data_IF_090545167556
#
_entry.id   IF_090545167556
#
_cell.length_a   1.000
_cell.length_b   1.000
_cell.length_c   1.000
_cell.angle_alpha   90.00
_cell.angle_beta   90.00
_cell.angle_gamma   90.00
#
_symmetry.space_group_name_H-M   'P 1'
#
loop_
_entity.id
_entity.type
_entity.pdbx_description
1 polymer ?
#
# COMPACT_ATOMS: atom_id res chain seq x y z
N UNK A 1 -5.21 3.43 -42.94
CA UNK A 1 -4.41 2.46 -42.09
C UNK A 1 -3.43 2.83 -41.09
N UNK A 2 -2.70 4.37 -41.54
CA UNK A 2 -2.07 5.20 -40.43
C UNK A 2 -2.55 5.81 -39.37
N UNK A 3 -3.99 5.38 -39.61
CA UNK A 3 -4.76 6.49 -37.97
C UNK A 3 -4.43 4.64 -36.69
N UNK A 4 -4.72 4.03 -37.02
CA UNK A 4 -4.69 2.77 -35.88
C UNK A 4 -3.60 2.47 -35.56
N UNK A 5 -2.15 2.52 -36.01
CA UNK A 5 -0.72 1.86 -35.63
C UNK A 5 -0.73 3.42 -34.47
N UNK A 6 -1.22 4.42 -34.46
CA UNK A 6 -1.10 5.59 -33.72
C UNK A 6 -1.89 5.56 -31.97
N UNK A 7 -2.57 5.08 -32.31
CA UNK A 7 -3.61 4.57 -31.05
C UNK A 7 -3.15 3.51 -30.40
N UNK A 8 -2.53 2.70 -31.36
CA UNK A 8 -1.76 1.00 -30.63
C UNK A 8 -0.63 0.96 -29.75
N UNK A 9 0.47 2.48 -30.82
CA UNK A 9 1.73 3.03 -30.09
C UNK A 9 1.10 4.02 -28.68
N UNK A 10 0.27 4.87 -28.57
CA UNK A 10 0.00 5.05 -27.22
C UNK A 10 -0.65 4.04 -26.30
N UNK A 11 -1.69 3.00 -26.47
CA UNK A 11 -1.96 1.97 -25.50
C UNK A 11 -0.50 1.50 -24.92
N UNK A 12 0.76 0.94 -26.20
CA UNK A 12 2.03 0.58 -25.59
C UNK A 12 2.71 1.38 -24.67
N UNK A 13 2.79 2.94 -24.81
CA UNK A 13 3.72 3.48 -23.85
C UNK A 13 2.97 3.84 -22.56
N UNK A 14 2.04 3.31 -22.39
CA UNK A 14 0.72 3.01 -21.06
C UNK A 14 1.40 1.68 -19.69
N UNK A 15 1.91 1.06 -21.33
CA UNK A 15 2.69 -0.06 -20.57
C UNK A 15 3.51 -0.84 -20.25
N UNK A 16 4.54 0.41 -20.54
CA UNK A 16 5.95 0.49 -20.50
C UNK A 16 6.24 1.63 -19.20
N UNK A 17 6.36 1.30 -17.99
CA UNK A 17 6.97 1.27 -16.92
C UNK A 17 6.11 2.53 -16.42
N UNK A 18 5.04 2.63 -15.88
CA UNK A 18 5.01 3.78 -15.07
C UNK A 18 5.57 4.23 -13.90
N UNK A 19 6.66 4.83 -13.27
CA UNK A 19 6.83 5.33 -12.35
C UNK A 19 5.80 6.18 -11.32
N UNK A 20 5.41 4.66 -10.72
CA UNK A 20 4.31 4.99 -9.29
C UNK A 20 5.18 3.76 -8.33
N UNK A 21 4.61 4.59 -6.76
CA UNK A 21 5.01 3.63 -6.00
C UNK A 21 3.53 2.95 -5.84
N UNK A 22 3.71 1.89 -5.53
CA UNK A 22 2.64 0.82 -4.91
C UNK A 22 2.74 0.06 -3.66
N UNK A 23 1.73 0.11 -2.64
CA UNK A 23 1.98 -0.80 -1.95
C UNK A 23 0.69 -2.19 -1.62
N UNK A 24 0.81 -3.42 -1.90
CA UNK A 24 -0.03 -4.28 -1.30
C UNK A 24 -0.16 -4.24 -0.10
N UNK A 25 -1.79 -4.04 0.54
CA UNK A 25 -1.74 -3.88 2.26
C UNK A 25 -2.92 -5.05 2.14
N UNK A 26 -2.55 -5.99 3.22
CA UNK A 26 -4.06 -6.88 3.95
C UNK A 26 -3.87 -6.56 5.59
N UNK A 27 -5.18 -6.83 6.02
CA UNK A 27 -5.14 -7.18 7.23
C UNK A 27 -5.01 -8.57 7.99
N UNK A 28 -4.26 -8.74 8.68
CA UNK A 28 -4.16 -10.11 9.08
C UNK A 28 -4.91 -10.09 10.54
N UNK A 29 -6.32 -11.03 10.93
CA UNK A 29 -6.80 -10.89 11.96
C UNK A 29 -6.95 -12.23 12.85
N UNK A 30 -6.51 -12.34 13.81
CA UNK A 30 -5.87 -13.22 14.95
C UNK A 30 -6.98 -14.34 14.96
N UNK A 31 -6.68 -15.16 15.04
CA UNK A 31 -7.46 -16.72 14.99
C UNK A 31 -7.70 -16.70 16.92
N UNK A 32 -6.54 -16.64 17.59
CA UNK A 32 -6.41 -16.92 18.95
C UNK A 32 -6.11 -15.81 20.15
N UNK A 33 -5.68 -14.46 19.44
CA UNK A 33 -5.03 -13.92 20.41
C UNK A 33 -3.44 -14.17 20.60
N UNK A 34 -3.40 -14.86 19.09
CA UNK A 34 -1.66 -15.08 19.30
C UNK A 34 -0.63 -13.93 19.01
N UNK A 35 -0.48 -12.75 19.64
CA UNK A 35 0.11 -11.86 18.98
C UNK A 35 1.60 -11.80 18.47
N UNK A 36 2.43 -12.50 19.88
CA UNK A 36 3.35 -12.64 19.62
C UNK A 36 4.49 -13.49 18.41
N UNK A 37 3.46 -14.71 18.25
CA UNK A 37 3.39 -16.04 17.28
C UNK A 37 3.42 -15.25 16.02
N UNK A 38 2.22 -14.43 15.95
CA UNK A 38 2.46 -13.66 14.95
C UNK A 38 3.07 -13.00 14.30
N UNK A 39 3.14 -11.94 15.21
CA UNK A 39 4.58 -11.14 14.72
C UNK A 39 5.72 -11.78 14.78
N UNK A 40 6.30 -12.58 15.32
CA UNK A 40 7.96 -13.54 15.25
C UNK A 40 6.99 -14.33 13.95
N UNK A 41 6.22 -14.60 13.61
CA UNK A 41 6.20 -15.67 12.24
C UNK A 41 6.55 -14.70 11.13
N UNK A 42 5.89 -13.61 11.17
CA UNK A 42 5.71 -12.27 9.97
C UNK A 42 7.23 -11.81 9.95
N UNK A 43 8.12 -11.64 11.16
CA UNK A 43 9.05 -11.53 10.93
C UNK A 43 10.28 -11.67 10.28
N UNK A 44 10.21 -13.41 10.45
CA UNK A 44 10.76 -14.44 10.18
C UNK A 44 10.67 -14.43 8.75
N UNK A 45 8.94 -14.48 7.98
CA UNK A 45 8.67 -14.19 6.71
C UNK A 45 9.35 -13.37 5.64
N UNK A 46 9.42 -11.66 6.73
CA UNK A 46 9.72 -10.73 5.91
C UNK A 46 11.71 -11.10 6.16
N UNK A 47 11.90 -11.19 6.67
CA UNK A 47 13.49 -11.65 6.68
C UNK A 47 14.24 -12.39 5.81
N UNK A 48 13.22 -13.17 5.45
CA UNK A 48 13.53 -14.36 4.55
C UNK A 48 13.01 -13.94 2.96
N UNK A 49 11.90 -13.34 2.76
CA UNK A 49 11.16 -13.23 1.54
C UNK A 49 10.69 -11.59 0.86
N UNK A 50 11.28 -10.47 2.13
CA UNK A 50 10.73 -8.93 1.98
C UNK A 50 11.39 -8.38 2.49
N UNK A 51 13.12 -8.49 2.55
CA UNK A 51 13.75 -8.20 3.31
C UNK A 51 14.50 -6.18 3.08
N UNK A 52 13.59 -6.49 1.45
CA UNK A 52 13.91 -4.95 0.71
C UNK A 52 15.46 -4.97 0.15
N UNK A 53 16.13 -6.19 0.18
CA UNK A 53 17.28 -6.09 -0.19
C UNK A 53 17.65 -6.41 -1.87
N UNK A 54 16.76 -7.57 -2.26
CA UNK A 54 16.58 -8.62 -3.46
C UNK A 54 15.09 -8.37 -4.00
N UNK A 55 14.20 -7.07 -3.09
CA UNK A 55 12.72 -7.06 -3.61
C UNK A 55 12.11 -6.19 -2.69
N UNK A 56 10.68 -6.24 -3.02
CA UNK A 56 10.29 -5.18 -1.59
C UNK A 56 10.14 -5.65 -0.36
N UNK A 57 9.95 -4.36 0.15
CA UNK A 57 10.58 -4.29 1.85
C UNK A 57 8.68 -4.93 2.19
N UNK A 58 8.61 -5.60 3.31
CA UNK A 58 7.31 -5.56 3.85
C UNK A 58 7.08 -5.22 5.08
N UNK A 59 6.12 -4.86 5.67
CA UNK A 59 5.74 -4.06 7.44
C UNK A 59 4.70 -4.42 7.75
N UNK A 60 4.87 -4.57 9.46
CA UNK A 60 3.60 -4.80 10.17
C UNK A 60 3.42 -3.87 11.06
N UNK A 61 2.22 -3.24 10.88
CA UNK A 61 1.32 -2.34 11.90
C UNK A 61 0.51 -2.67 12.98
N UNK A 62 0.44 -2.96 14.15
CA UNK A 62 -0.61 -2.95 14.89
C UNK A 62 -1.89 -2.19 14.93
N UNK A 63 -2.98 -2.42 14.69
CA UNK A 63 -4.07 -1.76 14.41
C UNK A 63 -4.63 -1.41 16.10
N UNK A 64 -4.36 -0.36 16.23
CA UNK A 64 -4.59 0.31 17.34
C UNK A 64 -6.07 1.08 17.76
N UNK A 65 -6.43 1.22 16.66
CA UNK A 65 -7.94 2.21 16.53
C UNK A 65 -8.72 1.75 15.21
N UNK A 66 -9.86 2.54 15.44
CA UNK A 66 -11.27 2.05 14.07
C UNK A 66 -11.46 0.76 14.18
N UNK A 67 -12.19 0.58 12.75
CA UNK A 67 -12.77 -0.81 12.17
C UNK A 67 -12.37 -2.03 12.31
N UNK A 68 -10.81 -2.15 12.32
CA UNK A 68 -9.66 -3.17 12.77
C UNK A 68 -8.84 -3.45 13.76
N UNK A 69 -9.67 -2.53 14.80
CA UNK A 69 -8.25 -2.66 15.94
C UNK A 69 -8.17 -3.86 16.33
N UNK A 70 -7.12 -4.04 17.07
CA UNK A 70 -6.92 -5.55 17.95
C UNK A 70 -6.06 -6.38 16.59
N UNK A 71 -6.53 -6.17 15.15
CA UNK A 71 -5.67 -6.92 13.89
C UNK A 71 -4.09 -6.07 13.90
N UNK A 72 -3.91 -6.76 12.79
CA UNK A 72 -2.86 -5.82 12.01
C UNK A 72 -2.60 -5.82 10.63
N UNK A 73 -2.11 -4.72 10.43
CA UNK A 73 -2.00 -4.29 8.80
C UNK A 73 -0.42 -5.01 8.22
N UNK A 74 -0.31 -5.66 7.60
CA UNK A 74 0.75 -6.00 6.95
C UNK A 74 0.90 -5.36 5.57
N UNK A 75 1.86 -4.71 4.94
CA UNK A 75 2.25 -4.20 3.66
C UNK A 75 3.62 -4.36 2.77
N UNK A 76 3.21 -4.69 1.71
CA UNK A 76 4.63 -5.24 0.73
C UNK A 76 5.00 -3.97 -0.16
N UNK A 77 5.92 -3.64 -0.17
CA UNK A 77 5.81 -2.35 -1.28
C UNK A 77 7.33 -1.66 -1.15
N UNK A 78 7.47 -1.07 -2.15
CA UNK A 78 7.16 -0.44 -3.18
C UNK A 78 7.50 -1.78 -4.28
N UNK A 79 6.08 -1.67 -5.16
CA UNK A 79 6.49 -3.04 -6.23
C UNK A 79 5.44 -1.92 -6.98
N UNK A 80 5.23 -3.15 -8.29
CA UNK A 80 4.54 -2.71 -9.72
C UNK A 80 3.42 -3.97 -9.73
N UNK A 81 2.34 -3.46 -10.41
CA UNK A 81 1.46 -4.21 -10.84
C UNK A 81 2.01 -5.85 -11.32
N UNK A 82 2.90 -5.54 -12.28
CA UNK A 82 3.64 -6.29 -13.55
C UNK A 82 4.41 -7.51 -12.14
N UNK A 83 4.57 -6.92 -11.08
CA UNK A 83 4.95 -8.10 -9.94
C UNK A 83 4.55 -9.33 -9.22
N UNK A 84 3.13 -8.36 -10.15
CA UNK A 84 1.72 -9.33 -9.04
C UNK A 84 1.26 -10.37 -10.24
N UNK A 85 1.59 -10.40 -10.92
CA UNK A 85 1.44 -11.29 -12.28
C UNK A 85 2.57 -12.25 -12.24
N UNK A 86 3.93 -12.13 -11.01
CA UNK A 86 4.30 -13.30 -11.09
C UNK A 86 3.93 -14.51 -10.18
N UNK A 87 3.90 -15.49 -10.32
CA UNK A 87 3.47 -16.49 -9.20
C UNK A 87 4.56 -16.66 -7.71
N UNK A 88 4.12 -16.84 -6.76
CA UNK A 88 5.14 -17.27 -5.91
C UNK A 88 5.83 -18.91 -5.94
N UNK A 89 7.11 -18.92 -5.35
CA UNK A 89 7.45 -20.27 -5.16
C UNK A 89 6.28 -21.01 -4.24
N UNK A 90 6.66 -22.07 -4.41
CA UNK A 90 6.23 -23.17 -3.42
C UNK A 90 7.07 -22.85 -2.36
N UNK A 91 8.22 -22.73 -2.03
CA UNK A 91 8.86 -22.56 -0.23
C UNK A 91 8.33 -20.92 0.06
N UNK A 92 7.97 -19.84 -0.80
CA UNK A 92 7.39 -18.65 -0.55
C UNK A 92 5.86 -19.08 0.23
N UNK A 93 4.74 -19.55 -0.72
CA UNK A 93 3.76 -19.82 -0.22
C UNK A 93 3.73 -20.73 1.34
N UNK A 94 4.63 -22.29 1.23
CA UNK A 94 4.66 -22.72 2.64
C UNK A 94 5.15 -22.32 3.56
N UNK A 95 6.02 -20.98 3.24
CA UNK A 95 6.82 -20.72 4.66
C UNK A 95 5.57 -19.57 5.22
N UNK A 96 4.84 -19.17 4.39
CA UNK A 96 4.01 -18.27 5.19
C UNK A 96 2.20 -19.15 5.75
N UNK A 97 2.11 -20.10 4.84
CA UNK A 97 1.75 -20.87 6.02
C UNK A 97 1.76 -21.09 6.98
N UNK A 98 3.16 -21.61 7.11
CA UNK A 98 3.50 -22.58 8.41
C UNK A 98 3.95 -20.98 9.51
N UNK A 99 4.18 -19.85 9.03
CA UNK A 99 4.27 -18.86 9.62
C UNK A 99 3.69 -17.94 9.56
N UNK A 100 2.49 -18.01 9.51
CA UNK A 100 1.66 -16.46 9.43
C UNK A 100 0.06 -16.87 9.44
N UNK A 101 -0.08 -17.90 8.56
CA UNK A 101 -1.86 -17.87 8.21
C UNK A 101 -2.43 -18.88 9.30
N UNK A 102 -1.23 -19.65 10.08
CA UNK A 102 -1.56 -20.38 10.83
C UNK A 102 -1.93 -19.65 12.35
N UNK A 103 -1.83 -18.20 12.46
CA UNK A 103 -2.22 -17.28 13.56
C UNK A 103 -3.18 -16.11 13.31
N UNK A 104 -3.02 -16.07 11.92
CA UNK A 104 -4.14 -15.27 11.38
C UNK A 104 -4.62 -15.85 10.14
N UNK A 105 -5.60 -14.94 10.08
CA UNK A 105 -6.70 -15.07 9.12
C UNK A 105 -6.34 -13.95 8.03
N UNK A 106 -6.25 -13.90 6.90
CA UNK A 106 -6.36 -12.45 6.33
C UNK A 106 -7.27 -11.95 5.56
N UNK A 107 -7.41 -10.85 5.24
CA UNK A 107 -8.62 -9.99 4.57
C UNK A 107 -8.52 -9.03 4.39
N UNK A 108 -9.30 -8.22 3.26
CA UNK A 108 -9.02 -6.55 2.68
C UNK A 108 -7.98 -6.23 2.49
N UNK A 109 -7.43 -7.43 1.32
CA UNK A 109 -6.99 -6.73 0.06
C UNK A 109 -6.28 -5.45 -0.24
N UNK A 110 -5.80 -4.28 0.10
CA UNK A 110 -6.00 -3.00 -1.21
C UNK A 110 -4.43 -3.44 -1.68
N UNK A 111 -4.80 -2.63 -2.96
CA UNK A 111 -3.20 -2.04 -4.08
C UNK A 111 -3.90 -0.79 -3.58
N UNK A 112 -2.75 -0.16 -3.18
CA UNK A 112 -2.76 1.48 -3.17
C UNK A 112 -1.72 2.52 -3.72
N UNK A 113 -1.44 2.88 -4.59
CA UNK A 113 -0.91 3.50 -5.37
C UNK A 113 -0.68 5.13 -5.03
N UNK A 114 0.80 5.86 -4.88
CA UNK A 114 0.83 6.69 -4.24
C UNK A 114 0.85 7.78 -5.17
N UNK A 115 -0.01 8.78 -4.84
CA UNK A 115 -0.43 10.73 -5.92
C UNK A 115 0.62 11.47 -5.56
N UNK A 116 2.05 11.48 -6.13
CA UNK A 116 2.63 12.23 -5.95
C UNK A 116 2.41 13.83 -5.85
N UNK A 117 1.27 14.11 -6.66
CA UNK A 117 1.19 15.72 -6.96
C UNK A 117 0.97 16.09 -5.37
N UNK A 118 -0.30 14.98 -4.52
CA UNK A 118 -0.86 15.39 -3.01
C UNK A 118 0.16 14.73 -1.97
N UNK A 119 1.00 14.01 -2.19
CA UNK A 119 1.82 13.72 -1.38
C UNK A 119 2.96 14.55 -0.87
N UNK A 120 3.14 14.76 0.30
CA UNK A 120 4.32 16.00 0.91
C UNK A 120 5.42 14.50 1.38
N UNK A 121 6.53 14.57 1.22
CA UNK A 121 7.53 13.98 1.07
C UNK A 121 8.95 14.74 1.78
N UNK A 122 9.08 15.53 2.88
CA UNK A 122 10.31 16.46 2.77
C UNK A 122 11.74 15.48 3.24
N UNK A 123 12.83 15.85 2.76
CA UNK A 123 14.15 15.51 2.92
C UNK A 123 14.51 15.10 4.28
N UNK A 124 14.00 15.82 5.78
CA UNK A 124 14.43 16.13 6.80
C UNK A 124 12.99 15.41 7.29
N UNK A 125 12.78 14.17 6.83
CA UNK A 125 11.43 13.67 7.83
C UNK A 125 12.10 13.11 9.60
N UNK A 126 10.99 13.89 10.43
CA UNK A 126 10.69 12.89 11.72
C UNK A 126 10.40 12.00 11.67
N UNK A 127 10.55 10.51 11.66
CA UNK A 127 9.59 9.63 11.25
C UNK A 127 9.09 9.34 12.72
N UNK A 128 7.81 9.40 12.90
CA UNK A 128 7.16 8.56 13.88
C UNK A 128 6.91 7.32 14.29
N UNK A 129 7.11 6.85 15.31
CA UNK A 129 6.73 5.36 15.73
C UNK A 129 5.36 4.93 15.43
N UNK A 130 3.99 5.90 15.38
CA UNK A 130 2.95 4.95 14.93
C UNK A 130 2.68 5.98 13.94
N UNK A 131 2.07 5.24 13.06
CA UNK A 131 1.38 6.17 11.58
C UNK A 131 -0.10 6.23 11.58
N UNK A 132 -0.74 7.73 11.34
CA UNK A 132 -2.17 7.94 11.42
C UNK A 132 -2.89 7.42 9.92
N UNK A 133 -3.58 6.50 9.07
CA UNK A 133 -3.99 6.36 8.26
C UNK A 133 -5.81 6.87 8.53
N UNK A 134 -6.17 7.79 7.37
CA UNK A 134 -7.33 8.62 7.27
C UNK A 134 -7.74 8.08 5.71
N UNK A 135 -8.85 7.20 5.79
CA UNK A 135 -9.47 6.73 4.62
C UNK A 135 -10.71 7.37 4.67
N UNK A 136 -10.60 8.01 3.05
CA UNK A 136 -11.72 8.70 2.96
C UNK A 136 -12.75 7.83 1.35
N UNK A 137 -14.04 7.58 1.23
CA UNK A 137 -14.69 7.02 0.74
C UNK A 137 -15.19 8.03 -0.13
N UNK A 138 -15.04 7.63 -1.75
CA UNK A 138 -15.97 8.45 -2.36
C UNK A 138 -16.77 7.30 -2.90
N UNK A 139 -17.84 7.72 -3.29
CA UNK A 139 -18.74 6.72 -4.08
C UNK A 139 -18.34 6.40 -5.58
N UNK A 140 -18.10 5.93 -5.57
CA UNK A 140 -17.97 4.92 -7.51
C UNK A 140 -18.61 5.98 -8.41
N UNK A 141 -18.05 6.64 -9.94
CA UNK A 141 -18.55 7.12 -10.38
C UNK A 141 -18.66 8.75 -10.44
N UNK A 142 -18.48 9.36 -9.05
CA UNK A 142 -19.19 10.85 -8.88
C UNK A 142 -17.48 11.35 -8.73
N UNK A 143 -17.41 11.74 -9.60
CA UNK A 143 -16.02 12.47 -10.51
C UNK A 143 -16.17 14.02 -9.61
N UNK A 144 -17.30 14.49 -9.33
CA UNK A 144 -17.73 15.75 -8.95
C UNK A 144 -17.21 15.57 -7.62
N UNK A 145 -17.05 14.80 -6.62
CA UNK A 145 -16.87 14.62 -5.19
C UNK A 145 -15.37 14.21 -5.34
N UNK A 146 -15.28 13.15 -6.16
CA UNK A 146 -13.80 12.83 -5.77
C UNK A 146 -12.51 14.07 -6.39
N UNK A 147 -13.25 14.65 -7.34
CA UNK A 147 -12.49 16.44 -7.39
C UNK A 147 -12.46 17.14 -6.33
N UNK A 148 -13.75 16.98 -5.71
CA UNK A 148 -13.49 18.11 -4.33
C UNK A 148 -12.65 17.54 -3.23
N UNK A 149 -12.14 16.27 -2.97
CA UNK A 149 -11.42 15.36 -2.19
C UNK A 149 -10.19 15.50 -2.65
N UNK A 150 -10.26 15.60 -4.18
CA UNK A 150 -8.17 15.60 -4.38
C UNK A 150 -8.26 17.01 -4.38
N UNK A 151 -8.99 18.36 -4.34
CA UNK A 151 -8.49 19.20 -4.03
C UNK A 151 -7.95 20.18 -2.35
N UNK A 152 -8.93 19.38 -1.54
CA UNK A 152 -8.80 19.40 -0.01
C UNK A 152 -7.71 18.91 -0.02
N UNK A 153 -7.32 17.58 -0.50
CA UNK A 153 -6.47 16.35 -0.06
C UNK A 153 -4.92 17.37 -0.73
N UNK A 154 -4.98 17.71 -1.60
CA UNK A 154 -3.54 18.45 -2.05
C UNK A 154 -3.59 19.98 -1.61
N UNK A 155 -4.42 20.86 -1.26
CA UNK A 155 -4.55 21.93 -0.12
C UNK A 155 -3.39 21.85 0.81
N UNK A 156 -3.75 20.55 1.81
CA UNK A 156 -3.00 20.10 3.25
C UNK A 156 -1.24 19.91 2.57
N UNK A 157 -1.11 19.36 1.63
CA UNK A 157 0.26 18.93 0.90
C UNK A 157 0.63 20.32 0.89
N UNK A 158 0.13 21.22 0.03
CA UNK A 158 0.71 22.66 -0.33
C UNK A 158 1.19 23.83 1.13
N UNK A 159 0.10 23.35 2.27
CA UNK A 159 0.07 24.16 3.48
C UNK A 159 1.66 23.31 4.05
N UNK A 160 1.46 21.92 4.34
CA UNK A 160 2.73 21.53 4.65
C UNK A 160 4.25 21.91 3.85
N UNK A 161 4.37 21.89 2.79
CA UNK A 161 5.63 22.52 2.29
C UNK A 161 5.83 24.06 2.33
N UNK A 162 4.75 24.88 2.46
CA UNK A 162 4.73 25.98 2.47
C UNK A 162 5.94 26.14 3.95
N UNK A 163 5.40 25.60 4.92
CA UNK A 163 5.71 25.10 6.50
C UNK A 163 6.57 24.82 6.79
N UNK A 164 7.74 24.14 5.34
CA UNK A 164 8.41 23.43 5.97
C UNK A 164 8.34 22.58 6.41
N UNK A 165 7.25 21.86 7.28
CA UNK A 165 6.46 20.41 7.79
C UNK A 165 7.83 19.38 8.04
N UNK A 166 8.45 18.99 8.98
CA UNK A 166 8.94 17.96 9.26
C UNK A 166 8.79 16.74 9.30
N UNK A 167 7.46 16.35 9.24
CA UNK A 167 6.61 15.47 8.98
C UNK A 167 6.36 15.01 7.88
N UNK A 168 6.00 13.78 7.18
CA UNK A 168 5.56 13.37 6.05
C UNK A 168 4.15 13.14 5.95
N UNK A 169 3.32 13.08 4.67
CA UNK A 169 2.19 13.17 5.01
C UNK A 169 1.70 12.16 2.81
N UNK A 170 1.42 11.39 2.94
CA UNK A 170 1.75 10.66 2.27
C UNK A 170 0.25 10.05 1.50
N UNK A 171 -0.27 10.25 0.40
CA UNK A 171 -1.63 10.25 0.20
C UNK A 171 -1.47 8.68 -1.01
N UNK A 172 -2.47 8.36 -0.88
CA UNK A 172 -2.96 6.83 -1.51
C UNK A 172 -4.39 6.95 -2.29
N UNK A 173 -4.08 6.44 -3.61
CA UNK A 173 -4.88 5.52 -4.18
C UNK A 173 -5.66 4.28 -4.20
N UNK A 174 -6.57 3.36 -3.79
CA UNK A 174 -7.06 2.46 -4.00
C UNK A 174 -7.04 2.77 -5.63
N UNK A 175 -6.16 1.62 -6.09
CA UNK A 175 -6.22 0.95 -7.13
C UNK A 175 -7.48 0.56 -8.04
N UNK A 176 -8.26 -0.44 -6.85
CA UNK A 176 -9.31 -1.10 -7.49
C UNK A 176 -10.20 -0.39 -6.39
N UNK A 177 -11.33 -0.95 -6.75
CA UNK A 177 -12.81 -0.57 -6.02
C UNK A 177 -12.75 -1.51 -4.41
N UNK A 178 -13.05 -0.39 -3.33
CA UNK A 178 -13.57 -1.18 -2.13
C UNK A 178 -14.48 -1.27 -1.87
N UNK A 179 -14.65 -2.60 -1.16
CA UNK A 179 -16.21 -3.17 -0.57
C UNK A 179 -16.49 -2.35 0.51
#
# INVERSE_FOLDING_TARGET
>A
MKKSLITLAMLLNFALGQDYVMFNTQYLELRKGQHSALQAGVKKHNDKFHNGENGPKAYLWYVNTGPYSGQYSWAVGPSKFSDMDQSLSETHVKDWENNVEQYARSHTHIFMVRDEAMTYNPENETVGENILMKRILVKQGDLSSLAKVEVAVKSIADVLKKTNAKIARRVYKSAFRTA
#
